data_IF_093356314858
#
_entry.id   IF_093356314858
#
_cell.length_a   1.000
_cell.length_b   1.000
_cell.length_c   1.000
_cell.angle_alpha   90.00
_cell.angle_beta   90.00
_cell.angle_gamma   90.00
#
_symmetry.space_group_name_H-M   'P 1'
#
loop_
_entity.id
_entity.type
_entity.pdbx_description
1 polymer ?
#
# COMPACT_ATOMS: atom_id res chain seq x y z
N UNK A 1 4.52 13.92 9.82
CA UNK A 1 4.36 12.58 11.02
C UNK A 1 6.03 11.67 10.90
N UNK A 2 6.16 11.09 12.26
CA UNK A 2 7.09 11.06 12.18
C UNK A 2 7.91 9.32 12.50
N UNK A 3 6.56 9.34 12.86
CA UNK A 3 6.79 7.22 13.32
C UNK A 3 5.44 6.55 12.74
N UNK A 4 5.71 5.94 11.51
CA UNK A 4 4.44 5.43 10.83
C UNK A 4 4.84 4.41 9.86
N UNK A 5 3.85 3.63 9.10
CA UNK A 5 4.51 2.08 8.12
C UNK A 5 3.07 2.93 7.24
N UNK A 6 4.09 3.33 6.39
CA UNK A 6 3.40 3.66 4.69
C UNK A 6 2.85 2.08 3.92
N UNK A 7 1.88 2.04 3.48
CA UNK A 7 1.56 0.77 2.89
C UNK A 7 0.48 1.08 1.97
N UNK A 8 0.64 0.27 0.89
CA UNK A 8 0.36 0.02 -0.76
C UNK A 8 0.00 -1.50 -0.89
N UNK A 9 -0.95 -1.65 -1.53
CA UNK A 9 -1.75 -3.07 -2.03
C UNK A 9 -1.98 -2.93 -3.83
N UNK A 10 -1.47 -3.70 -4.57
CA UNK A 10 -1.85 -4.41 -5.74
C UNK A 10 -2.88 -5.70 -5.53
N UNK A 11 -4.12 -5.44 -6.44
CA UNK A 11 -4.80 -6.42 -6.62
C UNK A 11 -5.33 -7.13 -7.73
N UNK A 12 -5.40 -8.24 -8.12
CA UNK A 12 -5.55 -9.36 -9.06
C UNK A 12 -6.52 -8.61 -9.99
N UNK A 13 -7.87 -8.15 -9.46
CA UNK A 13 -9.28 -8.38 -9.57
C UNK A 13 -9.95 -7.51 -9.06
N UNK A 14 -11.69 -7.35 -9.08
CA UNK A 14 -12.43 -6.13 -8.67
C UNK A 14 -12.41 -6.31 -7.48
N UNK A 15 -12.09 -8.32 -6.70
CA UNK A 15 -12.71 -8.11 -5.08
C UNK A 15 -11.05 -7.75 -4.15
N UNK A 16 -11.51 -7.29 -3.35
CA UNK A 16 -10.31 -6.51 -2.39
C UNK A 16 -9.81 -7.43 -1.94
N UNK A 17 -10.09 -8.95 -1.72
CA UNK A 17 -9.28 -9.86 -0.86
C UNK A 17 -8.56 -10.27 -2.11
N UNK A 18 -8.16 -9.77 -3.06
CA UNK A 18 -7.43 -10.70 -4.50
C UNK A 18 -6.14 -9.83 -4.37
N UNK A 19 -5.57 -9.28 -2.92
CA UNK A 19 -3.94 -8.57 -2.99
C UNK A 19 -3.51 -9.35 -3.46
N UNK A 20 -2.22 -9.02 -4.67
CA UNK A 20 -1.24 -9.82 -5.34
C UNK A 20 -0.31 -9.01 -4.93
N UNK A 21 -0.08 -8.05 -4.18
CA UNK A 21 1.70 -7.51 -4.30
C UNK A 21 1.19 -6.28 -2.74
N UNK A 22 2.30 -6.54 -1.61
CA UNK A 22 2.31 -5.56 -0.54
C UNK A 22 3.59 -4.94 -0.68
N UNK A 23 3.55 -3.32 -0.48
CA UNK A 23 4.34 -2.92 -0.15
C UNK A 23 4.55 -2.19 1.12
N UNK A 24 5.60 -1.47 1.80
CA UNK A 24 5.40 -0.96 2.84
C UNK A 24 6.77 -0.61 3.48
N UNK A 25 6.64 0.62 4.10
CA UNK A 25 7.67 1.18 4.30
C UNK A 25 7.50 2.31 6.07
N UNK A 26 8.41 1.54 6.53
CA UNK A 26 9.13 1.90 7.77
C UNK A 26 9.64 3.34 8.24
N UNK A 27 8.48 4.38 8.86
CA UNK A 27 9.30 5.62 9.16
C UNK A 27 9.14 5.44 10.68
N UNK A 28 10.57 6.06 11.13
CA UNK A 28 11.02 6.64 12.60
C UNK A 28 11.73 7.40 12.58
N UNK A 29 11.15 8.16 13.36
CA UNK A 29 12.21 9.72 14.29
C UNK A 29 11.71 9.78 13.17
N UNK A 30 11.37 10.04 11.80
CA UNK A 30 11.24 11.31 10.45
C UNK A 30 12.22 10.55 9.20
N UNK A 31 13.11 9.37 9.24
CA UNK A 31 13.64 8.54 8.57
C UNK A 31 13.02 7.19 8.14
N UNK A 32 13.57 6.54 6.97
CA UNK A 32 12.82 4.99 6.70
C UNK A 32 14.02 4.19 7.66
N UNK A 33 13.54 3.49 8.32
CA UNK A 33 13.88 2.88 8.80
C UNK A 33 13.99 1.12 8.50
N UNK A 34 13.16 0.85 7.44
CA UNK A 34 12.70 -0.52 6.65
C UNK A 34 11.95 -0.15 5.54
N UNK A 35 11.59 -1.55 4.42
CA UNK A 35 10.96 -1.48 3.59
C UNK A 35 10.67 -3.22 3.46
N UNK A 36 9.93 -3.42 2.94
CA UNK A 36 8.84 -4.67 2.90
C UNK A 36 8.37 -4.73 1.87
N UNK A 37 8.98 -5.81 0.91
CA UNK A 37 7.88 -5.93 -0.30
C UNK A 37 7.56 -7.64 -0.40
N UNK A 38 6.74 -7.71 -1.12
CA UNK A 38 6.08 -9.24 -1.46
C UNK A 38 4.90 -9.57 -2.47
N UNK A 39 5.03 -10.70 -3.36
CA UNK A 39 4.14 -11.03 -3.92
C UNK A 39 3.13 -11.75 -2.96
N UNK A 40 2.16 -11.69 -3.36
CA UNK A 40 0.74 -12.51 -2.88
C UNK A 40 0.31 -13.53 -3.27
N UNK A 41 0.07 -14.55 -3.28
CA UNK A 41 -0.95 -15.58 -3.99
C UNK A 41 -2.01 -14.92 -3.92
N UNK A 42 -3.32 -14.63 -4.39
CA UNK A 42 -4.51 -13.81 -4.51
C UNK A 42 -5.60 -14.20 -4.17
N UNK A 43 -6.60 -14.02 -3.60
CA UNK A 43 -7.73 -14.99 -3.12
C UNK A 43 -9.18 -13.99 -3.82
N UNK A 44 -9.90 -14.66 -4.48
CA UNK A 44 -9.56 -15.42 -5.77
C UNK A 44 -8.35 -15.44 -6.42
N UNK A 45 -7.61 -16.65 -6.67
CA UNK A 45 -7.02 -16.56 -8.08
C UNK A 45 -7.43 -16.18 -9.21
N UNK A 46 -7.75 -15.35 -9.61
CA UNK A 46 -8.04 -14.38 -11.17
C UNK A 46 -7.40 -13.62 -11.63
N UNK A 47 -7.06 -12.85 -12.66
CA UNK A 47 -6.64 -11.55 -13.13
C UNK A 47 -7.61 -11.23 -13.84
N UNK A 48 -7.73 -10.09 -13.81
CA UNK A 48 -8.77 -9.03 -14.76
C UNK A 48 -7.60 -8.01 -15.58
N UNK A 49 -7.53 -8.56 -17.04
CA UNK A 49 -6.89 -7.42 -17.47
C UNK A 49 -6.80 -5.64 -17.04
N UNK A 50 -7.47 -5.63 -16.53
CA UNK A 50 -7.00 -3.50 -16.17
C UNK A 50 -6.24 -3.70 -15.03
N UNK A 51 -6.59 -4.65 -14.49
CA UNK A 51 -5.92 -4.65 -12.90
C UNK A 51 -3.81 -4.98 -13.68
N UNK A 52 -4.15 -6.31 -14.84
CA UNK A 52 -2.59 -6.40 -15.00
C UNK A 52 -1.87 -4.94 -15.73
N UNK A 53 -2.85 -4.92 -16.46
CA UNK A 53 -2.16 -2.91 -17.24
C UNK A 53 -1.90 -2.29 -16.23
N UNK A 54 -2.50 -2.01 -15.03
CA UNK A 54 -2.00 -1.09 -14.25
C UNK A 54 -0.74 -1.63 -13.41
N UNK A 55 -0.76 -2.25 -12.94
CA UNK A 55 0.11 -2.79 -12.37
C UNK A 55 1.94 -4.19 -13.37
N UNK A 56 1.03 -4.61 -13.95
CA UNK A 56 1.82 -5.36 -14.93
C UNK A 56 2.09 -6.72 -14.09
N UNK A 57 1.26 -7.09 -13.39
CA UNK A 57 1.66 -8.75 -12.02
C UNK A 57 0.07 -9.67 -13.42
N UNK A 58 0.76 -10.69 -13.38
CA UNK A 58 -0.12 -11.75 -13.87
C UNK A 58 -0.43 -13.05 -13.14
N UNK A 59 -0.85 -14.23 -13.43
CA UNK A 59 -1.17 -15.03 -12.83
C UNK A 59 0.06 -16.19 -12.31
N UNK A 60 0.79 -16.17 -13.45
CA UNK A 60 2.06 -16.50 -13.36
C UNK A 60 2.62 -16.38 -12.26
N UNK A 61 3.16 -14.99 -12.39
CA UNK A 61 3.79 -14.15 -11.10
C UNK A 61 3.32 -14.35 -10.01
N UNK A 62 2.68 -14.59 -9.76
CA UNK A 62 1.67 -15.21 -8.21
C UNK A 62 1.44 -16.24 -8.14
N UNK A 63 1.95 -16.98 -8.93
CA UNK A 63 0.89 -19.01 -8.75
C UNK A 63 1.95 -19.64 -7.61
N UNK A 64 3.14 -19.29 -7.35
CA UNK A 64 3.93 -19.75 -6.53
C UNK A 64 4.24 -19.14 -4.99
N UNK A 65 3.98 -17.51 -5.05
CA UNK A 65 3.73 -16.40 -3.92
C UNK A 65 2.72 -17.17 -2.48
N UNK A 66 3.60 -16.63 -1.63
CA UNK A 66 2.87 -17.14 -0.19
C UNK A 66 1.24 -16.46 -0.28
N UNK A 67 0.30 -16.79 0.45
CA UNK A 67 -1.27 -16.45 0.67
C UNK A 67 -0.57 -15.17 1.24
N UNK A 68 -2.10 -14.74 1.55
CA UNK A 68 -1.68 -13.07 2.39
C UNK A 68 -1.54 -13.39 4.11
N UNK A 69 -1.80 -14.53 4.45
CA UNK A 69 -1.61 -14.97 5.78
C UNK A 69 -0.09 -14.86 6.30
N UNK A 70 0.24 -15.70 5.34
CA UNK A 70 1.86 -15.59 5.54
C UNK A 70 2.63 -14.80 5.35
N UNK A 71 2.47 -13.63 4.71
CA UNK A 71 2.97 -12.46 4.19
C UNK A 71 2.66 -11.54 5.18
N UNK A 72 1.47 -11.49 5.75
CA UNK A 72 1.75 -10.66 7.23
C UNK A 72 1.84 -11.18 8.29
N UNK A 73 2.44 -12.20 8.42
CA UNK A 73 3.27 -12.57 10.07
C UNK A 73 4.15 -11.80 9.62
N UNK A 74 5.22 -11.98 8.62
CA UNK A 74 6.19 -11.27 8.49
C UNK A 74 6.24 -9.37 8.52
N UNK A 75 5.00 -9.01 7.89
CA UNK A 75 5.05 -7.47 8.53
C UNK A 75 4.31 -6.89 9.43
N UNK A 76 3.40 -7.79 10.34
CA UNK A 76 2.76 -7.63 11.25
C UNK A 76 3.93 -6.95 12.90
N UNK A 77 4.76 -8.18 12.62
CA UNK A 77 5.56 -7.60 13.80
C UNK A 77 6.30 -6.24 13.46
N UNK A 78 6.68 -5.68 12.45
CA UNK A 78 7.43 -4.43 11.38
C UNK A 78 6.53 -3.07 12.28
N UNK A 79 5.20 -3.59 12.01
CA UNK A 79 4.65 -2.44 12.23
C UNK A 79 3.55 -2.52 13.45
N UNK A 80 4.01 -2.88 14.54
CA UNK A 80 3.62 -3.04 15.60
C UNK A 80 3.30 -1.26 16.35
N UNK A 81 2.27 -0.92 16.86
CA UNK A 81 2.10 0.22 17.49
C UNK A 81 2.28 0.89 16.75
N UNK A 82 2.11 0.92 15.34
CA UNK A 82 2.13 1.91 14.28
C UNK A 82 1.16 2.95 13.48
N UNK A 83 1.12 3.71 13.22
CA UNK A 83 -0.07 4.07 12.36
C UNK A 83 0.07 3.87 11.10
N UNK A 84 -0.90 3.43 10.40
CA UNK A 84 -0.63 2.97 8.69
C UNK A 84 -0.85 4.20 8.19
N UNK A 85 -0.18 4.48 7.12
CA UNK A 85 -0.46 5.69 5.54
C UNK A 85 -1.04 4.72 4.83
N UNK A 86 -1.73 5.13 3.96
CA UNK A 86 -2.42 4.86 2.68
C UNK A 86 -2.47 6.37 1.88
N UNK A 87 -2.24 6.31 0.14
CA UNK A 87 -2.89 7.32 -0.75
C UNK A 87 -4.08 7.12 -1.13
N UNK A 88 -5.03 7.30 -0.72
CA UNK A 88 -6.40 6.80 -0.84
C UNK A 88 -6.86 5.76 0.30
N UNK A 89 -6.78 6.13 1.43
CA UNK A 89 -6.50 5.06 2.10
C UNK A 89 -7.81 3.81 2.25
N UNK A 90 -9.05 4.76 1.70
CA UNK A 90 -10.24 3.59 1.85
C UNK A 90 -10.24 2.23 0.93
N UNK A 91 -9.32 2.14 0.01
CA UNK A 91 -8.60 1.15 -0.78
C UNK A 91 -7.92 0.24 0.27
N UNK A 92 -6.90 1.04 0.85
CA UNK A 92 -6.04 0.09 1.25
C UNK A 92 -6.50 -0.57 2.63
N UNK A 93 -7.08 0.21 3.22
CA UNK A 93 -7.88 -0.32 4.77
C UNK A 93 -9.00 -1.23 4.13
N UNK A 94 -9.52 -0.76 3.33
CA UNK A 94 -11.04 -1.73 2.63
C UNK A 94 -10.35 -3.46 1.99
N UNK A 95 -9.15 -3.41 1.53
CA UNK A 95 -8.59 -4.55 1.02
C UNK A 95 -8.19 -5.08 2.61
N UNK A 96 -7.51 -4.47 3.28
CA UNK A 96 -6.91 -5.14 4.93
C UNK A 96 -8.06 -5.80 5.39
N UNK A 97 -8.69 -5.09 5.65
CA UNK A 97 -10.15 -5.27 6.51
C UNK A 97 -10.65 -6.85 5.71
N UNK A 98 -10.93 -6.51 4.68
CA UNK A 98 -11.79 -7.95 3.88
C UNK A 98 -10.68 -8.77 3.77
N UNK A 99 -9.55 -8.98 3.99
CA UNK A 99 -8.47 -9.92 3.49
C UNK A 99 -8.53 -10.57 4.68
N UNK A 100 -8.31 -10.05 6.04
CA UNK A 100 -8.36 -10.37 7.49
C UNK A 100 -9.61 -11.30 7.79
N UNK A 101 -10.51 -11.38 7.59
CA UNK A 101 -11.69 -11.45 7.57
C UNK A 101 -11.94 -12.83 6.39
N UNK A 102 -11.72 -12.81 5.14
CA UNK A 102 -11.19 -14.01 4.11
C UNK A 102 -10.35 -15.10 5.26
N UNK A 103 -9.44 -14.65 5.96
CA UNK A 103 -8.45 -15.68 6.43
C UNK A 103 -8.34 -16.18 7.97
N UNK A 104 -9.84 -15.41 8.30
CA UNK A 104 -10.43 -15.62 9.67
C UNK A 104 -9.29 -15.21 10.66
N UNK A 105 -8.52 -13.42 10.70
CA UNK A 105 -7.68 -13.36 11.27
C UNK A 105 -8.16 -12.31 12.29
N UNK A 106 -7.74 -11.89 13.04
CA UNK A 106 -8.07 -10.85 14.65
C UNK A 106 -7.82 -9.20 13.64
N UNK A 107 -8.62 -8.41 13.29
CA UNK A 107 -7.88 -7.26 12.99
C UNK A 107 -7.59 -6.64 14.11
N UNK A 108 -6.31 -5.99 14.01
CA UNK A 108 -5.57 -5.28 15.51
C UNK A 108 -6.62 -3.70 15.29
N UNK A 109 -7.69 -3.15 14.64
CA UNK A 109 -7.72 -1.92 14.77
C UNK A 109 -7.13 -0.90 14.21
N UNK A 110 -6.28 -0.85 13.54
CA UNK A 110 -5.02 -0.28 12.37
C UNK A 110 -5.57 1.62 12.58
N UNK A 111 -5.08 2.30 13.09
CA UNK A 111 -5.24 3.95 12.85
C UNK A 111 -4.96 3.76 11.52
N UNK A 112 -5.55 4.38 10.41
CA UNK A 112 -5.29 4.90 8.95
C UNK A 112 -5.61 6.12 8.96
N UNK A 113 -4.11 7.17 8.40
CA UNK A 113 -4.30 8.06 7.55
C UNK A 113 -4.21 8.23 6.16
N UNK A 114 -4.83 9.20 5.58
CA UNK A 114 -4.68 9.27 4.27
C UNK A 114 -3.52 10.55 3.56
N UNK A 115 -2.91 10.54 2.70
CA UNK A 115 -2.01 11.35 2.13
C UNK A 115 -3.13 12.09 1.28
N UNK A 116 -4.05 11.34 0.49
CA UNK A 116 -4.88 11.66 -0.93
C UNK A 116 -5.61 13.19 -0.05
N UNK A 117 -6.09 12.65 1.16
CA UNK A 117 -6.96 13.51 1.63
C UNK A 117 -6.44 14.40 2.13
N UNK A 118 -5.27 14.38 2.97
CA UNK A 118 -4.09 15.80 3.42
C UNK A 118 -3.70 16.50 2.09
N UNK A 119 -3.39 16.15 0.90
CA UNK A 119 -3.38 17.02 -0.40
C UNK A 119 -4.08 17.77 -0.62
N UNK A 120 -5.57 17.63 -0.87
CA UNK A 120 -6.65 18.21 -1.21
C UNK A 120 -6.42 19.73 -0.62
N UNK A 121 -6.13 20.04 0.27
CA UNK A 121 -5.70 21.54 1.03
C UNK A 121 -4.96 22.13 -0.11
N UNK A 122 -3.91 21.72 -0.58
CA UNK A 122 -2.92 21.76 -1.55
C UNK A 122 -3.28 22.50 -2.71
N UNK A 123 -2.83 23.65 -3.42
CA UNK A 123 -3.56 24.41 -4.29
C UNK A 123 -2.58 23.92 -5.41
N UNK A 124 -2.73 24.49 -6.59
CA UNK A 124 -2.45 24.16 -7.97
C UNK A 124 -1.85 23.31 -8.38
N UNK A 125 -1.83 21.90 -8.11
CA UNK A 125 -1.89 20.35 -8.55
C UNK A 125 -3.14 20.35 -9.60
N UNK A 126 -2.72 20.19 -10.91
CA UNK A 126 -3.51 19.29 -11.54
C UNK A 126 -4.81 18.32 -11.29
N UNK A 127 -4.20 17.64 -10.56
CA UNK A 127 -4.93 16.64 -9.72
C UNK A 127 -4.25 15.71 -8.19
N UNK A 128 -4.51 14.72 -7.51
CA UNK A 128 -4.24 14.86 -6.22
C UNK A 128 -3.68 13.28 -6.54
N UNK A 129 -3.62 12.52 -7.37
CA UNK A 129 -2.97 11.20 -7.47
C UNK A 129 -1.22 10.83 -7.33
N UNK A 130 -1.22 9.91 -6.21
CA UNK A 130 0.04 9.89 -6.12
C UNK A 130 1.32 10.27 -6.47
N UNK A 131 1.75 9.98 -8.26
CA UNK A 131 2.82 10.86 -8.57
C UNK A 131 2.88 12.09 -9.22
N UNK A 132 1.61 13.01 -9.05
CA UNK A 132 1.59 14.38 -8.85
C UNK A 132 1.76 14.96 -7.44
N UNK A 133 1.35 14.51 -6.43
CA UNK A 133 1.83 14.74 -4.74
C UNK A 133 3.06 14.73 -4.86
N UNK A 134 3.93 13.75 -5.31
CA UNK A 134 4.87 13.07 -4.68
C UNK A 134 5.96 14.09 -5.75
N UNK A 135 5.60 14.36 -6.64
CA UNK A 135 6.53 15.52 -7.48
C UNK A 135 6.34 16.98 -7.02
N UNK A 136 5.23 16.89 -6.55
CA UNK A 136 4.72 18.33 -5.99
C UNK A 136 5.74 18.57 -4.72
N UNK A 137 6.22 17.67 -4.09
CA UNK A 137 7.01 17.72 -2.96
C UNK A 137 8.81 17.02 -3.11
N UNK A 138 8.82 17.00 -4.77
CA UNK A 138 10.20 16.95 -5.24
C UNK A 138 10.56 15.24 -5.02
N UNK A 139 9.77 14.45 -5.06
CA UNK A 139 9.72 12.78 -5.00
C UNK A 139 9.83 12.85 -6.60
N UNK A 140 10.37 11.90 -7.51
CA UNK A 140 10.33 11.51 -8.91
C UNK A 140 9.96 10.01 -8.47
N UNK A 141 8.45 9.94 -8.62
CA UNK A 141 8.02 8.05 -8.68
C UNK A 141 8.51 7.58 -10.00
N UNK A 142 9.45 6.86 -9.86
CA UNK A 142 10.08 6.17 -11.03
C UNK A 142 8.94 4.62 -10.70
N UNK A 143 8.72 3.54 -11.68
CA UNK A 143 7.79 2.33 -11.58
C UNK A 143 6.81 2.77 -10.76
N UNK A 144 6.01 4.17 -11.19
CA UNK A 144 4.48 3.69 -10.57
C UNK A 144 3.34 2.71 -10.74
N UNK A 145 2.58 2.19 -9.75
CA UNK A 145 2.06 0.85 -9.79
C UNK A 145 3.23 -0.26 -9.11
N UNK A 146 4.10 -0.19 -8.96
CA UNK A 146 4.61 -1.21 -7.83
C UNK A 146 4.32 -0.93 -6.45
N UNK A 147 3.73 -1.84 -5.89
CA UNK A 147 3.70 -1.33 -4.18
C UNK A 147 4.65 -1.09 -3.36
N UNK A 148 5.84 -1.42 -3.45
CA UNK A 148 6.79 -0.89 -3.13
C UNK A 148 7.10 0.33 -3.14
N UNK A 149 7.37 1.16 -4.40
CA UNK A 149 7.51 2.47 -4.60
C UNK A 149 6.61 3.27 -4.94
N UNK A 150 5.43 2.89 -4.55
CA UNK A 150 3.49 3.71 -4.56
C UNK A 150 4.40 4.06 -2.70
N UNK A 151 4.39 3.00 -2.20
CA UNK A 151 4.49 3.33 -0.47
C UNK A 151 5.73 4.02 -0.01
N UNK A 152 6.50 4.15 -0.73
CA UNK A 152 7.80 5.23 -0.85
C UNK A 152 7.56 6.34 -0.82
N UNK A 153 6.55 6.86 -2.02
CA UNK A 153 6.42 7.92 -2.31
C UNK A 153 5.23 8.35 -1.37
N UNK A 154 4.30 7.34 -1.00
CA UNK A 154 3.43 7.90 0.16
C UNK A 154 3.93 7.91 1.57
N UNK A 155 4.98 7.21 1.49
CA UNK A 155 5.88 7.70 2.84
C UNK A 155 6.60 9.33 3.01
N UNK A 156 7.35 9.60 1.62
CA UNK A 156 7.27 11.05 1.20
C UNK A 156 6.48 12.44 1.69
N UNK A 157 5.44 11.23 0.89
CA UNK A 157 4.24 13.04 1.19
C UNK A 157 3.59 13.03 2.51
N UNK A 158 3.85 11.74 3.01
CA UNK A 158 3.12 11.55 4.90
C UNK A 158 4.15 12.63 5.73
N UNK A 159 5.62 12.50 5.58
CA UNK A 159 6.48 13.64 6.12
C UNK A 159 6.52 14.58 5.83
N UNK A 160 5.46 15.20 5.02
CA UNK A 160 5.54 16.59 4.50
C UNK A 160 4.46 17.15 5.36
N UNK A 161 3.52 16.48 5.08
CA UNK A 161 1.63 16.86 5.01
C UNK A 161 0.80 16.28 6.29
N UNK A 162 1.16 15.09 6.62
CA UNK A 162 0.62 14.66 7.95
C UNK A 162 1.29 14.63 9.51
#
# INVERSE_FOLDING_TARGET
MDNFAAIDFETANNERTSICSVGVVIVRNGEIADRFYSLVHPEPDYYLYWNTRIHGLTQEDTAHAPVFSEVWKQVAPKIEGLPLVAHNKTFDEGCLKAVFRTYCMDYPDYDFYCTYQASRKLKGLRNHQLHTVAGFFGFELENHHHALADAEACAWIARQIL
#
